data_IF_380906645791
#
_entry.id   IF_380906645791
#
_cell.length_a   1.000
_cell.length_b   1.000
_cell.length_c   1.000
_cell.angle_alpha   90.00
_cell.angle_beta   90.00
_cell.angle_gamma   90.00
#
_symmetry.space_group_name_H-M   'P 1'
#
loop_
_entity.id
_entity.type
_entity.pdbx_description
1 polymer ?
#
# COMPACT_ATOMS: atom_id res chain seq x y z
N UNK A 1 -8.03 8.76 38.55
CA UNK A 1 -7.11 9.73 37.55
C UNK A 1 -8.07 10.29 36.69
N UNK A 2 -7.69 11.68 36.27
CA UNK A 2 -8.83 12.42 35.30
C UNK A 2 -8.41 13.32 34.32
N UNK A 3 -8.66 13.31 33.38
CA UNK A 3 -8.64 13.98 32.12
C UNK A 3 -9.70 14.32 31.30
N UNK A 4 -9.64 15.77 30.62
CA UNK A 4 -10.65 16.15 29.92
C UNK A 4 -10.34 16.95 28.67
N UNK A 5 -10.20 15.34 27.88
CA UNK A 5 -9.87 15.88 26.04
C UNK A 5 -10.84 16.09 25.12
N UNK A 6 -10.92 16.45 24.31
CA UNK A 6 -11.82 16.38 23.01
C UNK A 6 -11.23 15.30 22.16
N UNK A 7 -12.71 14.94 22.14
CA UNK A 7 -12.82 13.41 21.07
C UNK A 7 -12.10 13.14 20.36
N UNK A 8 -12.02 14.15 18.76
CA UNK A 8 -11.26 13.85 17.97
C UNK A 8 -9.92 14.13 18.07
N UNK A 9 -9.32 14.75 19.35
CA UNK A 9 -7.68 14.33 19.56
C UNK A 9 -7.46 13.03 19.83
N UNK A 10 -8.31 12.03 20.45
CA UNK A 10 -8.40 10.71 21.11
C UNK A 10 -8.90 9.85 19.61
N UNK A 11 -9.75 9.79 18.75
CA UNK A 11 -10.06 9.41 18.16
C UNK A 11 -9.52 9.08 16.83
N UNK A 12 -9.00 10.35 16.37
CA UNK A 12 -8.22 10.19 15.07
C UNK A 12 -7.10 9.33 15.58
N UNK A 13 -6.11 9.20 16.42
CA UNK A 13 -4.70 8.62 16.24
C UNK A 13 -5.57 6.77 16.55
N UNK A 14 -6.24 6.48 18.17
CA UNK A 14 -7.25 5.35 17.69
C UNK A 14 -7.79 4.65 16.28
N UNK A 15 -8.08 5.46 15.68
CA UNK A 15 -8.50 5.35 14.57
C UNK A 15 -7.57 4.51 13.60
N UNK A 16 -6.59 5.38 13.61
CA UNK A 16 -4.97 5.17 12.77
C UNK A 16 -4.30 3.97 13.33
N UNK A 17 -4.66 3.40 14.27
CA UNK A 17 -3.94 2.25 15.19
C UNK A 17 -4.58 1.02 15.50
N UNK A 18 -6.19 1.12 15.50
CA UNK A 18 -6.81 -0.27 15.02
C UNK A 18 -6.68 -0.90 13.71
N UNK A 19 -6.47 -0.59 13.22
CA UNK A 19 -5.87 -1.45 11.91
C UNK A 19 -5.26 -2.29 11.79
N UNK A 20 -4.25 -2.04 12.95
CA UNK A 20 -3.06 -3.10 13.17
C UNK A 20 -3.72 -3.52 13.99
N UNK A 21 -4.05 -3.97 15.04
CA UNK A 21 -4.53 -4.80 15.94
C UNK A 21 -5.39 -5.87 15.31
N UNK A 22 -4.99 -7.16 15.65
CA UNK A 22 -5.31 -8.67 15.21
C UNK A 22 -6.11 -8.96 15.47
N UNK A 23 -7.42 -9.32 14.37
CA UNK A 23 -9.14 -9.33 14.90
C UNK A 23 -9.20 -10.67 15.13
N UNK A 24 -8.47 -11.89 15.51
CA UNK A 24 -8.95 -13.25 15.48
C UNK A 24 -7.35 -13.60 15.91
N UNK A 25 -6.50 -13.12 16.48
CA UNK A 25 -5.12 -13.45 17.22
C UNK A 25 -5.83 -14.89 18.38
N UNK A 26 -4.83 -15.82 18.37
CA UNK A 26 -4.69 -16.60 19.34
C UNK A 26 -4.24 -16.18 20.26
N UNK A 27 -3.57 -15.23 20.51
CA UNK A 27 -3.11 -13.78 21.65
C UNK A 27 -4.00 -12.83 21.66
N UNK A 28 -5.83 -12.67 22.32
CA UNK A 28 -6.21 -11.74 22.74
C UNK A 28 -5.43 -10.30 23.49
N UNK A 29 -4.30 -10.42 23.69
CA UNK A 29 -3.80 -8.78 24.30
C UNK A 29 -3.62 -8.34 22.54
N UNK A 30 -3.34 -8.65 21.46
CA UNK A 30 -2.82 -7.88 20.09
C UNK A 30 -3.92 -7.83 19.59
N UNK A 31 -5.49 -7.73 20.14
CA UNK A 31 -6.44 -6.91 19.91
C UNK A 31 -6.70 -5.40 20.88
N UNK A 32 -5.75 -5.23 21.67
CA UNK A 32 -5.94 -4.16 22.59
C UNK A 32 -5.18 -3.05 22.35
N UNK A 33 -5.24 -1.63 22.37
CA UNK A 33 -4.13 -0.73 22.26
C UNK A 33 -3.65 -0.51 23.91
N UNK A 34 -2.18 -0.44 23.84
CA UNK A 34 -1.52 0.18 25.53
C UNK A 34 -1.34 1.46 25.14
N UNK A 35 -2.08 2.35 25.99
CA UNK A 35 -2.02 3.87 25.94
C UNK A 35 -1.31 4.50 27.55
N UNK A 36 -0.38 4.91 27.03
CA UNK A 36 0.51 5.19 28.39
C UNK A 36 0.64 7.18 28.15
N UNK A 37 -0.13 7.36 29.70
CA UNK A 37 -0.09 8.88 29.91
C UNK A 37 1.11 9.55 30.84
N UNK A 38 1.56 10.98 30.25
CA UNK A 38 2.88 11.03 30.42
C UNK A 38 2.54 12.81 30.87
N UNK A 39 3.69 13.15 31.73
CA UNK A 39 3.99 14.44 31.51
C UNK A 39 4.45 15.00 30.00
N UNK A 40 5.20 14.29 29.34
CA UNK A 40 5.69 14.67 27.75
C UNK A 40 3.89 14.46 26.43
N UNK A 41 3.28 13.83 27.31
CA UNK A 41 1.88 13.64 26.03
C UNK A 41 1.39 12.28 26.46
N UNK A 42 0.38 12.08 25.09
CA UNK A 42 -0.07 10.32 25.33
C UNK A 42 0.36 9.76 24.45
N UNK A 43 0.62 8.58 24.61
CA UNK A 43 1.21 7.76 23.48
C UNK A 43 -0.03 6.41 23.31
N UNK A 44 0.19 5.80 21.83
CA UNK A 44 -0.50 5.01 22.15
C UNK A 44 0.24 3.70 20.94
N UNK A 45 0.04 2.74 21.80
CA UNK A 45 0.86 1.08 20.87
C UNK A 45 0.10 0.68 20.53
N UNK A 46 -0.03 -0.17 19.35
CA UNK A 46 -0.38 -1.12 18.70
C UNK A 46 0.40 -1.91 17.74
N UNK A 47 0.33 -3.40 18.19
CA UNK A 47 1.12 -4.35 17.52
C UNK A 47 0.23 -5.78 17.07
N UNK A 48 0.65 -6.59 15.97
CA UNK A 48 0.22 -7.92 15.84
C UNK A 48 1.39 -8.84 15.70
N UNK A 49 2.29 -8.09 16.43
CA UNK A 49 3.59 -8.84 16.12
C UNK A 49 4.68 -8.20 14.58
N UNK A 50 4.22 -8.62 13.78
CA UNK A 50 4.88 -8.13 12.37
C UNK A 50 4.76 -6.43 12.12
N UNK A 51 4.00 -5.83 12.52
CA UNK A 51 3.29 -4.43 12.47
C UNK A 51 3.30 -4.13 13.97
N UNK A 52 4.12 -2.66 13.97
CA UNK A 52 3.57 -2.30 14.92
C UNK A 52 3.14 -0.85 14.79
N UNK A 53 2.57 -0.27 15.06
CA UNK A 53 2.47 1.33 15.18
C UNK A 53 2.31 2.09 16.67
N UNK A 54 3.42 3.70 16.91
CA UNK A 54 3.24 4.53 17.84
C UNK A 54 2.15 5.82 17.85
N UNK A 55 1.17 5.99 18.25
CA UNK A 55 0.72 7.22 17.71
C UNK A 55 1.10 8.20 18.96
N UNK A 56 1.18 9.46 18.59
CA UNK A 56 1.31 10.72 19.66
C UNK A 56 0.37 11.32 19.60
N UNK A 57 0.12 11.94 20.45
CA UNK A 57 -1.22 12.90 21.22
C UNK A 57 -0.41 14.19 22.24
N UNK A 58 0.07 15.34 21.43
CA UNK A 58 0.41 16.67 22.38
C UNK A 58 -0.72 16.86 23.40
N UNK A 59 -0.80 16.27 24.55
CA UNK A 59 -1.69 16.23 25.42
C UNK A 59 -1.18 15.99 26.82
N UNK A 60 -0.40 16.84 27.79
CA UNK A 60 0.27 16.71 29.06
C UNK A 60 -0.89 16.14 29.92
N UNK A 61 -0.41 15.24 30.32
CA UNK A 61 -1.17 14.81 31.40
C UNK A 61 0.10 15.50 33.20
N UNK A 62 -0.97 15.50 34.34
CA UNK A 62 -0.55 15.64 35.45
C UNK A 62 0.07 14.14 36.44
N UNK A 63 0.07 13.18 35.44
CA UNK A 63 0.08 11.70 35.99
C UNK A 63 0.64 10.73 35.23
N UNK A 64 1.32 9.87 35.72
CA UNK A 64 1.88 8.98 34.86
C UNK A 64 1.07 7.66 34.40
N UNK A 65 0.78 7.19 34.21
CA UNK A 65 -0.09 5.75 34.06
C UNK A 65 0.33 4.91 32.73
N UNK A 66 0.20 3.97 32.75
CA UNK A 66 -0.31 2.72 31.43
C UNK A 66 -1.62 1.94 31.82
N UNK A 67 -1.73 2.33 30.52
CA UNK A 67 -3.12 1.26 30.39
C UNK A 67 -3.48 0.49 29.74
N UNK A 68 -4.24 -1.04 29.21
CA UNK A 68 -4.68 -1.56 28.58
C UNK A 68 -5.90 -1.59 28.05
N UNK A 69 -6.61 -1.51 26.59
CA UNK A 69 -7.98 -1.59 26.50
C UNK A 69 -8.11 -1.89 25.10
N UNK A 70 -9.24 -2.42 24.84
CA UNK A 70 -9.92 -3.34 23.44
C UNK A 70 -9.95 -2.17 22.48
N UNK A 71 -9.25 -2.31 21.44
CA UNK A 71 -8.87 -0.84 20.96
C UNK A 71 -10.11 -0.78 20.07
N UNK A 72 -10.87 -1.71 19.20
CA UNK A 72 -11.81 -1.48 18.30
C UNK A 72 -13.34 -1.14 19.19
N UNK A 73 -13.64 -1.40 20.54
CA UNK A 73 -14.44 -0.87 21.63
C UNK A 73 -14.59 0.52 21.76
N UNK A 74 -12.92 1.12 22.01
CA UNK A 74 -12.68 2.33 22.23
C UNK A 74 -13.30 3.21 21.31
N UNK A 75 -12.51 2.82 20.01
CA UNK A 75 -13.13 3.14 19.11
C UNK A 75 -14.30 2.99 18.88
N UNK A 76 -14.95 2.16 18.62
CA UNK A 76 -16.92 2.72 18.46
C UNK A 76 -17.54 3.37 19.00
N UNK A 77 -16.91 3.40 20.34
CA UNK A 77 -17.67 4.61 21.70
C UNK A 77 -17.14 5.86 21.63
N UNK A 78 -16.25 6.49 20.98
CA UNK A 78 -15.46 7.30 20.56
C UNK A 78 -16.32 8.02 19.14
N UNK A 79 -16.22 7.23 18.50
CA UNK A 79 -17.43 7.56 17.08
C UNK A 79 -18.59 7.50 17.68
N UNK A 80 -19.79 7.31 18.25
CA UNK A 80 -20.91 7.46 18.67
C UNK A 80 -21.07 8.56 19.36
N UNK A 81 -19.83 8.90 20.05
CA UNK A 81 -19.91 10.52 21.02
C UNK A 81 -19.96 11.20 20.32
N UNK A 82 -20.68 12.60 20.66
CA UNK A 82 -20.71 13.94 20.43
C UNK A 82 -19.20 14.68 19.96
N UNK A 83 -19.57 15.51 18.82
CA UNK A 83 -18.33 16.21 19.02
C UNK A 83 -18.15 17.07 20.55
N UNK A 84 -16.80 17.52 21.31
CA UNK A 84 -16.16 18.34 21.92
C UNK A 84 -15.59 17.35 22.76
N UNK A 85 -15.70 17.55 24.26
CA UNK A 85 -14.86 17.59 25.28
C UNK A 85 -15.39 16.50 25.85
N UNK A 86 -14.83 15.34 25.99
CA UNK A 86 -14.69 13.81 26.75
C UNK A 86 -14.43 14.04 28.12
N UNK A 87 -14.60 13.11 29.27
CA UNK A 87 -13.73 12.90 30.47
C UNK A 87 -13.31 11.66 30.78
N UNK A 88 -12.72 11.36 30.89
CA UNK A 88 -11.75 10.34 31.07
C UNK A 88 -11.43 9.73 32.30
N UNK A 89 -11.62 9.14 33.10
CA UNK A 89 -11.33 8.92 34.51
C UNK A 89 -10.91 7.04 34.76
N UNK A 90 -9.40 7.14 35.00
CA UNK A 90 -8.88 5.82 35.15
C UNK A 90 -8.78 5.49 36.74
N UNK A 91 -10.12 4.21 37.09
CA UNK A 91 -10.24 4.03 38.26
C UNK A 91 -9.93 2.46 38.56
N UNK A 92 -8.88 2.01 39.46
CA UNK A 92 -8.34 0.68 39.65
C UNK A 92 -8.07 -0.38 37.95
N UNK A 93 -8.95 -0.69 37.72
CA UNK A 93 -9.56 -1.83 36.22
C UNK A 93 -10.42 -1.30 35.29
N UNK A 94 -10.52 -0.41 35.68
CA UNK A 94 -11.52 -0.02 34.53
C UNK A 94 -11.29 1.55 34.09
N UNK A 95 -11.61 1.87 32.78
CA UNK A 95 -11.77 3.54 32.45
C UNK A 95 -12.70 3.84 31.86
N UNK A 96 -13.18 5.00 32.66
CA UNK A 96 -14.95 5.36 32.70
C UNK A 96 -14.65 6.58 31.60
N UNK A 97 -15.81 6.67 30.35
CA UNK A 97 -15.95 8.00 29.26
C UNK A 97 -17.11 7.85 29.67
N UNK A 98 -17.02 9.67 29.89
CA UNK A 98 -18.74 10.20 30.30
C UNK A 98 -18.75 11.46 29.27
N UNK A 99 -19.40 11.88 28.67
CA UNK A 99 -20.28 12.69 27.81
C UNK A 99 -21.17 13.55 28.46
N UNK A 100 -21.85 14.39 28.61
CA UNK A 100 -23.39 14.82 29.27
C UNK A 100 -23.59 14.08 29.91
N UNK A 101 -24.79 12.97 29.45
CA UNK A 101 -25.40 11.89 30.25
C UNK A 101 -25.01 10.74 30.30
N UNK A 102 -24.03 10.67 28.82
CA UNK A 102 -23.42 9.17 28.63
C UNK A 102 -22.49 9.09 29.45
N UNK A 103 -22.27 7.72 29.86
CA UNK A 103 -21.67 6.78 30.94
C UNK A 103 -20.80 5.59 29.70
N UNK A 104 -19.59 5.60 30.26
CA UNK A 104 -19.15 4.19 29.58
C UNK A 104 -18.28 3.72 30.38
N UNK A 105 -18.01 2.56 30.51
CA UNK A 105 -17.14 1.88 31.35
C UNK A 105 -16.72 0.44 30.65
N UNK A 106 -15.30 0.69 30.66
CA UNK A 106 -14.49 -0.29 30.05
C UNK A 106 -13.67 -0.97 30.76
N UNK A 107 -13.27 -2.34 30.89
CA UNK A 107 -12.48 -2.93 31.81
C UNK A 107 -10.91 -2.92 30.88
N UNK A 108 -9.91 -2.64 32.22
CA UNK A 108 -9.02 -2.88 31.60
C UNK A 108 -8.05 -4.06 32.19
N UNK A 109 -7.01 -4.14 31.31
CA UNK A 109 -5.95 -5.28 31.54
C UNK A 109 -4.22 -5.01 31.91
N UNK A 110 -3.73 -6.10 32.47
CA UNK A 110 -2.79 -5.52 32.88
C UNK A 110 -1.66 -5.01 32.05
N UNK A 111 -0.92 -3.71 31.91
CA UNK A 111 0.03 -2.92 31.03
C UNK A 111 1.44 -4.37 30.72
N UNK A 112 1.58 -5.22 31.78
CA UNK A 112 2.87 -6.11 31.20
C UNK A 112 3.06 -7.11 30.70
N UNK A 113 1.35 -7.00 30.22
CA UNK A 113 1.59 -8.06 29.27
C UNK A 113 0.97 -8.03 27.70
N UNK A 114 1.98 -6.22 27.64
CA UNK A 114 1.58 -5.79 26.17
C UNK A 114 2.88 -6.35 25.44
N UNK A 115 3.08 -6.31 24.60
CA UNK A 115 4.69 -7.04 23.49
C UNK A 115 5.19 -5.34 23.59
N UNK A 116 6.26 -5.63 24.01
CA UNK A 116 7.40 -4.25 23.68
C UNK A 116 7.64 -4.11 22.66
N UNK A 117 6.87 -2.85 21.83
CA UNK A 117 6.94 -1.44 21.12
C UNK A 117 8.54 -1.26 21.17
N UNK A 118 9.37 -1.22 19.79
CA UNK A 118 10.51 -0.11 20.15
C UNK A 118 10.84 0.23 19.05
N UNK A 119 11.10 1.46 19.24
CA UNK A 119 11.00 2.38 17.69
C UNK A 119 13.12 1.87 17.01
N UNK A 120 13.14 1.97 16.02
CA UNK A 120 14.31 1.98 15.45
C UNK A 120 15.10 3.18 15.51
N UNK A 121 16.66 3.13 16.16
CA UNK A 121 17.43 3.74 16.29
C UNK A 121 18.42 3.57 15.64
N UNK A 122 19.59 4.84 15.39
CA UNK A 122 21.20 4.48 15.19
C UNK A 122 21.01 3.71 13.76
N UNK A 123 20.26 4.44 12.95
CA UNK A 123 20.57 4.17 11.13
C UNK A 123 20.57 5.66 10.30
N UNK A 124 20.45 5.82 9.55
CA UNK A 124 20.45 6.88 8.58
C UNK A 124 18.55 6.83 8.34
N UNK A 125 18.17 8.46 8.68
CA UNK A 125 16.52 8.60 8.07
C UNK A 125 16.93 9.17 6.69
N UNK A 126 15.97 8.90 5.74
CA UNK A 126 15.47 8.79 4.29
C UNK A 126 13.92 9.69 4.90
N UNK A 127 14.03 11.30 4.06
CA UNK A 127 12.87 11.85 4.34
C UNK A 127 12.42 12.00 3.02
N UNK A 128 10.94 11.26 2.71
CA UNK A 128 10.04 11.43 1.40
C UNK A 128 8.68 12.40 1.64
N UNK A 129 8.43 12.98 0.78
CA UNK A 129 7.22 13.75 1.16
C UNK A 129 6.07 12.30 1.08
N UNK A 130 5.06 12.98 1.69
CA UNK A 130 3.27 11.56 1.63
C UNK A 130 2.98 11.40 0.84
N UNK A 131 2.74 12.22 -0.43
CA UNK A 131 2.53 11.96 -2.00
C UNK A 131 2.84 11.36 -2.27
N UNK A 132 3.89 11.73 -2.26
CA UNK A 132 5.52 10.63 -3.14
C UNK A 132 5.20 9.36 -2.81
N UNK A 133 5.11 8.74 -1.49
CA UNK A 133 5.34 7.71 -1.00
C UNK A 133 4.13 7.05 -1.27
N UNK A 134 2.86 7.68 -1.03
CA UNK A 134 1.90 7.13 -1.33
C UNK A 134 1.65 6.94 -2.78
N UNK A 135 1.73 7.50 -3.67
CA UNK A 135 2.02 7.46 -5.38
C UNK A 135 2.53 6.19 -5.50
N UNK A 136 4.02 6.13 -4.85
CA UNK A 136 4.88 5.00 -5.23
C UNK A 136 4.41 3.69 -4.78
N UNK A 137 3.04 3.36 -3.78
CA UNK A 137 2.71 2.66 -3.69
C UNK A 137 1.56 1.67 -4.60
N UNK A 138 1.12 2.86 -4.46
CA UNK A 138 -0.53 2.59 -5.59
C UNK A 138 0.03 2.54 -6.77
N UNK A 139 1.20 3.07 -7.28
CA UNK A 139 1.63 2.33 -9.14
C UNK A 139 2.49 1.31 -8.90
N UNK A 140 2.48 0.39 -7.25
CA UNK A 140 3.73 -1.27 -7.87
C UNK A 140 2.88 -2.14 -6.65
N UNK A 141 1.38 -1.69 -6.15
CA UNK A 141 0.94 -2.68 -5.08
C UNK A 141 -0.21 -3.91 -5.78
N UNK A 142 -0.84 -3.53 -6.84
CA UNK A 142 -1.44 -4.50 -8.31
C UNK A 142 -0.21 -5.34 -8.29
N UNK A 143 0.37 -5.56 -8.76
CA UNK A 143 1.48 -6.35 -9.09
C UNK A 143 2.29 -6.92 -8.45
N UNK A 144 2.11 -6.83 -6.75
CA UNK A 144 2.63 -7.75 -5.58
C UNK A 144 1.63 -9.28 -5.93
N UNK A 145 2.29 -10.60 -5.75
CA UNK A 145 2.38 -11.37 -5.80
C UNK A 145 1.39 -11.68 -4.27
N UNK A 146 0.28 -12.51 -4.31
CA UNK A 146 -0.40 -12.95 -3.10
C UNK A 146 -0.39 -14.51 -3.17
N UNK A 147 0.79 -15.19 -3.80
CA UNK A 147 0.88 -16.51 -3.50
C UNK A 147 2.10 -16.42 -2.69
N UNK A 148 2.16 -17.30 -1.54
CA UNK A 148 2.81 -17.31 -0.22
C UNK A 148 4.08 -17.82 -0.62
N UNK A 149 4.16 -19.08 -1.56
CA UNK A 149 4.80 -20.03 -2.22
C UNK A 149 6.03 -18.86 -2.79
N UNK A 150 5.84 -17.55 -3.05
CA UNK A 150 6.88 -16.90 -3.43
C UNK A 150 7.29 -15.65 -2.42
N UNK A 151 7.11 -15.80 -1.57
CA UNK A 151 7.63 -15.00 -0.06
C UNK A 151 8.16 -13.64 -0.50
N UNK A 152 9.23 -13.69 -1.08
CA UNK A 152 10.11 -12.43 -1.68
C UNK A 152 9.15 -11.68 -2.89
N UNK A 153 8.18 -11.93 -3.11
CA UNK A 153 7.23 -11.36 -4.53
C UNK A 153 6.12 -10.87 -3.46
N UNK A 154 6.24 -11.40 -2.44
CA UNK A 154 4.41 -11.14 -1.36
C UNK A 154 5.05 -9.14 -0.91
N UNK A 155 5.99 -8.95 -1.12
CA UNK A 155 5.62 -7.60 -0.77
C UNK A 155 6.64 -6.11 -1.78
N UNK A 156 6.84 -5.41 -1.89
CA UNK A 156 7.35 -3.96 -2.17
C UNK A 156 8.70 -4.13 -2.50
N UNK A 157 9.41 -4.01 -3.48
CA UNK A 157 10.40 -3.60 -3.19
C UNK A 157 10.65 -2.80 -3.08
N UNK A 158 11.38 -1.70 -2.38
CA UNK A 158 12.08 -0.48 -2.48
C UNK A 158 13.82 -0.11 -2.48
N UNK A 159 14.25 0.26 -2.87
CA UNK A 159 15.57 0.65 -3.02
C UNK A 159 15.90 2.42 -3.26
N UNK A 160 17.07 2.74 -2.51
CA UNK A 160 17.78 4.59 -3.01
C UNK A 160 18.84 3.90 -3.69
N UNK A 161 18.95 4.82 -5.02
CA UNK A 161 20.16 5.21 -5.22
C UNK A 161 20.59 6.76 -5.43
N UNK A 162 21.72 7.15 -5.45
CA UNK A 162 22.02 8.42 -5.71
C UNK A 162 20.64 9.16 -6.37
N UNK A 163 20.20 10.15 -5.46
CA UNK A 163 18.99 11.04 -5.83
C UNK A 163 18.29 10.62 -6.51
N UNK A 164 17.51 9.51 -6.46
CA UNK A 164 16.17 8.72 -7.04
C UNK A 164 16.16 7.32 -6.25
N UNK A 165 14.56 7.27 -6.04
CA UNK A 165 13.82 5.75 -5.45
C UNK A 165 13.15 5.29 -5.84
N UNK A 166 13.44 3.98 -6.16
CA UNK A 166 12.73 2.66 -7.24
C UNK A 166 11.50 1.96 -6.16
N UNK A 167 10.86 1.74 -6.58
CA UNK A 167 9.56 0.66 -6.43
C UNK A 167 9.31 -0.10 -7.15
N UNK A 168 9.00 -1.68 -6.81
CA UNK A 168 9.01 -2.32 -7.74
C UNK A 168 8.04 -3.45 -7.09
N UNK A 169 6.87 -3.96 -7.66
CA UNK A 169 6.07 -5.10 -7.49
C UNK A 169 6.03 -5.94 -8.26
N UNK A 170 6.21 -7.11 -8.20
CA UNK A 170 5.55 -8.34 -9.20
C UNK A 170 5.21 -9.63 -8.80
N UNK A 171 4.78 -10.12 -9.35
CA UNK A 171 4.25 -11.89 -9.12
C UNK A 171 4.64 -13.08 -10.07
N UNK A 172 5.56 -12.63 -10.91
CA UNK A 172 6.69 -13.18 -12.30
C UNK A 172 5.96 -13.29 -13.14
N UNK A 173 4.39 -12.86 -13.22
CA UNK A 173 3.99 -12.88 -14.37
C UNK A 173 3.61 -11.43 -15.21
N UNK A 174 3.92 -10.45 -14.57
CA UNK A 174 3.84 -8.78 -14.45
C UNK A 174 4.75 -8.26 -13.54
N UNK A 175 5.09 -6.90 -13.84
CA UNK A 175 5.66 -6.04 -13.11
C UNK A 175 5.48 -4.88 -13.16
N UNK A 176 5.30 -4.19 -12.03
CA UNK A 176 5.29 -2.79 -11.89
C UNK A 176 6.19 -2.20 -11.53
N UNK A 177 7.15 -1.00 -12.09
CA UNK A 177 8.27 -0.46 -11.51
C UNK A 177 7.91 1.49 -11.37
N UNK A 178 7.82 1.97 -10.54
CA UNK A 178 7.93 3.28 -10.55
C UNK A 178 9.33 3.74 -9.67
N UNK A 179 9.85 4.86 -10.48
CA UNK A 179 11.25 6.03 -10.30
C UNK A 179 10.97 7.39 -9.72
N UNK A 180 11.43 7.58 -8.82
CA UNK A 180 10.93 8.87 -8.35
C UNK A 180 12.37 9.90 -7.97
N UNK A 181 12.56 10.60 -8.67
CA UNK A 181 13.46 11.35 -7.60
C UNK A 181 13.69 12.25 -6.91
N UNK A 182 14.32 12.06 -6.19
CA UNK A 182 14.61 12.94 -4.59
C UNK A 182 15.73 13.18 -4.17
N UNK A 183 15.81 14.67 -4.25
CA UNK A 183 16.80 15.53 -4.11
C UNK A 183 17.77 14.87 -2.82
N UNK A 184 19.20 15.08 -3.05
CA UNK A 184 19.50 14.72 -1.79
C UNK A 184 19.52 13.13 -1.18
N UNK A 185 18.67 12.49 -1.46
CA UNK A 185 18.67 10.82 -1.45
C UNK A 185 19.66 10.13 -1.72
N UNK A 186 20.62 9.57 -0.48
CA UNK A 186 21.56 9.10 -0.20
C UNK A 186 21.08 7.32 -1.17
N UNK A 187 22.14 6.83 -1.26
CA UNK A 187 21.77 5.25 -1.68
C UNK A 187 21.69 4.00 -0.42
N UNK A 188 20.89 2.99 -0.27
CA UNK A 188 20.08 2.17 0.59
C UNK A 188 20.02 1.14 0.59
N UNK A 189 20.45 -0.17 0.94
CA UNK A 189 20.16 -1.31 -0.01
C UNK A 189 18.32 -1.88 0.10
N UNK A 190 18.20 -2.04 -0.98
CA UNK A 190 16.88 -2.80 -1.23
C UNK A 190 16.18 -3.73 -0.20
N UNK A 191 15.29 -3.00 0.11
CA UNK A 191 14.28 -4.02 0.96
C UNK A 191 13.26 -4.23 0.52
N UNK A 192 12.16 -5.00 1.05
CA UNK A 192 11.08 -5.52 0.97
C UNK A 192 10.19 -5.60 1.88
N UNK A 193 9.28 -4.37 1.39
CA UNK A 193 8.21 -4.49 2.49
C UNK A 193 6.93 -4.90 2.46
N UNK A 194 6.29 -5.68 3.36
CA UNK A 194 5.34 -6.85 3.19
C UNK A 194 4.03 -6.02 2.60
N UNK A 195 3.11 -6.67 2.04
CA UNK A 195 1.74 -6.12 1.18
C UNK A 195 1.02 -4.97 2.47
N UNK A 196 0.91 -6.67 3.72
CA UNK A 196 -0.08 -5.86 4.91
C UNK A 196 0.53 -4.36 5.01
N UNK A 197 2.02 -4.39 5.32
CA UNK A 197 1.99 -3.13 5.83
C UNK A 197 2.02 -1.85 4.88
N UNK A 198 2.55 -2.48 3.73
CA UNK A 198 1.47 -0.99 2.33
C UNK A 198 0.13 -0.28 2.92
N UNK A 199 -0.33 -1.42 2.99
CA UNK A 199 -2.02 -0.99 3.13
C UNK A 199 -1.89 -0.12 4.49
N UNK A 200 -1.37 -0.72 5.21
CA UNK A 200 -1.31 0.71 6.83
C UNK A 200 -0.51 1.29 6.71
N UNK A 201 0.55 2.02 6.12
CA UNK A 201 1.39 2.77 5.13
C UNK A 201 -0.05 4.07 4.77
N UNK A 202 -0.19 3.27 3.76
CA UNK A 202 -1.42 4.44 3.31
C UNK A 202 -2.50 4.45 3.94
N UNK A 203 -2.98 3.80 5.12
CA UNK A 203 -3.95 4.21 5.93
C UNK A 203 -3.68 5.17 6.63
N UNK A 204 -2.38 5.51 7.12
CA UNK A 204 -2.00 6.21 8.34
C UNK A 204 -1.08 7.22 7.81
N UNK A 205 -0.56 7.49 7.29
CA UNK A 205 0.33 8.14 6.73
C UNK A 205 -1.12 9.16 5.53
N UNK A 206 -0.60 10.92 5.75
CA UNK A 206 -0.97 11.81 5.06
C UNK A 206 -0.76 12.48 4.25
N UNK A 207 -0.80 12.98 2.96
CA UNK A 207 -0.53 13.12 1.16
C UNK A 207 0.51 14.19 2.09
N UNK A 208 -0.17 15.19 3.01
CA UNK A 208 0.63 16.79 3.15
C UNK A 208 1.52 16.42 4.55
N UNK A 209 2.11 15.54 4.71
CA UNK A 209 3.37 15.15 5.71
C UNK A 209 4.39 14.41 4.87
N UNK A 210 5.09 14.70 5.50
CA UNK A 210 6.76 14.55 5.63
C UNK A 210 7.05 13.10 6.45
N UNK A 211 7.47 11.96 5.88
CA UNK A 211 7.43 11.05 6.20
C UNK A 211 9.32 10.45 6.30
N UNK A 212 9.33 10.09 7.63
CA UNK A 212 11.18 9.87 8.00
C UNK A 212 11.11 8.41 7.59
N UNK A 213 11.97 7.70 6.77
CA UNK A 213 12.07 6.43 6.35
C UNK A 213 13.27 5.55 7.19
N UNK A 214 13.39 4.86 7.97
CA UNK A 214 14.56 4.37 9.19
C UNK A 214 14.42 3.07 8.60
N UNK A 215 15.56 1.90 8.08
CA UNK A 215 15.75 1.02 7.85
C UNK A 215 17.14 0.36 8.61
N UNK A 216 16.32 -0.58 9.28
CA UNK A 216 16.99 -1.51 10.16
C UNK A 216 17.47 -2.71 9.63
N UNK A 217 18.14 -3.51 10.25
CA UNK A 217 18.32 -4.68 9.60
C UNK A 217 17.32 -5.97 8.93
N UNK A 218 16.15 -6.04 10.23
CA UNK A 218 15.17 -6.58 9.98
C UNK A 218 13.63 -5.86 10.33
N UNK A 219 13.78 -4.64 10.16
CA UNK A 219 12.40 -3.50 10.10
C UNK A 219 12.58 -2.36 9.39
N UNK A 220 11.44 -2.25 8.91
CA UNK A 220 11.73 -0.51 7.99
C UNK A 220 10.49 0.30 8.97
N UNK A 221 11.03 1.40 9.69
CA UNK A 221 9.81 2.59 10.24
C UNK A 221 9.75 3.35 9.08
N UNK A 222 8.25 3.71 9.37
CA UNK A 222 7.82 5.49 8.62
C UNK A 222 7.63 5.87 9.85
N UNK A 223 7.61 6.96 9.88
CA UNK A 223 7.32 8.33 11.11
C UNK A 223 7.01 9.32 10.52
N UNK A 224 5.55 9.89 11.05
CA UNK A 224 5.33 11.48 11.06
C UNK A 224 5.42 12.16 11.91
N UNK A 225 4.88 12.93 12.30
CA UNK A 225 4.84 13.93 13.46
C UNK A 225 3.87 13.27 14.55
N UNK A 226 3.00 12.77 14.04
CA UNK A 226 1.75 11.83 14.62
C UNK A 226 2.28 10.51 15.00
N UNK A 227 2.45 9.75 13.99
CA UNK A 227 2.72 8.15 14.18
C UNK A 227 3.79 7.86 13.45
N UNK A 228 4.16 6.52 14.65
CA UNK A 228 5.63 5.74 13.50
C UNK A 228 4.71 4.20 13.63
N UNK A 229 4.78 3.94 12.23
CA UNK A 229 5.01 2.51 11.89
C UNK A 229 6.19 1.66 11.83
N UNK A 230 6.08 0.73 12.37
CA UNK A 230 7.36 -0.08 12.03
C UNK A 230 6.89 -1.67 11.70
N UNK A 231 7.41 -1.77 10.86
CA UNK A 231 7.07 -3.13 9.61
C UNK A 231 8.48 -4.13 9.94
N UNK A 232 8.00 -5.24 10.17
CA UNK A 232 9.20 -6.18 9.79
C UNK A 232 9.46 -5.99 8.16
N UNK A 233 10.46 -6.60 7.88
CA UNK A 233 10.65 -6.90 6.15
C UNK A 233 10.54 -8.44 5.74
N UNK A 234 10.86 -8.56 4.21
CA UNK A 234 10.47 -9.69 3.86
C UNK A 234 12.17 -10.03 4.01
N UNK A 235 12.72 -10.89 4.48
CA UNK A 235 14.45 -11.70 4.37
C UNK A 235 14.33 -12.12 2.93
N UNK A 236 15.50 -11.82 2.46
CA UNK A 236 15.36 -12.41 1.28
C UNK A 236 16.33 -11.65 -0.36
N UNK A 237 16.40 -12.23 -1.39
CA UNK A 237 17.24 -11.37 -2.65
C UNK A 237 15.43 -11.35 -3.31
N UNK A 238 15.00 -10.20 -3.51
CA UNK A 238 14.38 -9.58 -4.93
C UNK A 238 14.92 -9.79 -6.40
N UNK A 239 14.16 -10.87 -7.02
CA UNK A 239 15.23 -10.92 -8.49
C UNK A 239 14.94 -9.53 -9.54
N UNK A 240 16.48 -9.46 -10.03
CA UNK A 240 16.92 -8.83 -11.02
C UNK A 240 15.84 -7.99 -11.84
N UNK A 241 15.43 -7.37 -11.80
CA UNK A 241 13.50 -6.41 -12.16
C UNK A 241 14.80 -6.10 -13.44
N UNK A 242 15.46 -5.32 -13.11
CA UNK A 242 16.16 -4.35 -14.96
C UNK A 242 16.09 -5.50 -15.97
N UNK A 243 16.43 -6.67 -15.44
CA UNK A 243 17.36 -7.56 -16.69
C UNK A 243 15.92 -8.03 -17.21
N UNK A 244 14.63 -7.75 -16.39
CA UNK A 244 13.08 -7.75 -16.80
C UNK A 244 12.82 -6.76 -18.37
N UNK A 245 13.07 -6.19 -17.96
CA UNK A 245 12.64 -4.88 -19.14
C UNK A 245 13.02 -5.24 -20.50
N UNK A 246 11.64 -5.43 -21.08
CA UNK A 246 12.33 -5.57 -22.91
C UNK A 246 13.50 -4.12 -23.56
N UNK A 247 14.20 -5.21 -23.80
CA UNK A 247 15.16 -3.91 -25.19
C UNK A 247 14.97 -4.60 -26.48
N UNK A 248 15.24 -3.47 -27.17
CA UNK A 248 15.24 -3.74 -28.54
C UNK A 248 14.85 -2.91 -29.33
N UNK A 249 14.21 -3.53 -30.63
CA UNK A 249 13.41 -3.12 -31.56
C UNK A 249 11.82 -3.68 -31.30
N UNK A 250 11.15 -2.82 -30.41
CA UNK A 250 9.84 -3.10 -30.14
C UNK A 250 8.83 -2.45 -30.62
N UNK A 251 7.85 -2.64 -31.12
CA UNK A 251 6.75 -1.96 -31.85
C UNK A 251 5.91 -1.47 -30.97
N UNK A 252 6.13 -0.02 -31.78
CA UNK A 252 5.40 1.41 -30.52
C UNK A 252 4.17 1.84 -31.34
N UNK A 253 3.09 1.41 -29.67
CA UNK A 253 1.42 1.36 -30.50
C UNK A 253 1.24 2.55 -29.37
N UNK A 254 0.61 4.05 -29.69
CA UNK A 254 -0.12 4.69 -29.03
C UNK A 254 -1.65 4.58 -29.19
N UNK A 255 -2.18 4.78 -27.89
CA UNK A 255 -3.66 4.13 -27.59
C UNK A 255 -4.10 5.12 -26.65
N UNK A 256 -5.69 6.06 -27.18
CA UNK A 256 -6.45 6.79 -25.74
C UNK A 256 -6.53 5.46 -24.89
N UNK A 257 -5.74 6.02 -23.72
CA UNK A 257 -5.85 4.99 -22.31
C UNK A 257 -7.62 4.74 -22.23
N UNK A 258 -8.91 6.12 -22.56
CA UNK A 258 -10.07 5.61 -22.04
C UNK A 258 -10.81 4.69 -22.76
N UNK A 259 -10.11 5.04 -23.76
CA UNK A 259 -10.97 3.63 -25.01
C UNK A 259 -10.18 2.60 -25.24
N UNK A 260 -9.36 2.55 -25.01
CA UNK A 260 -8.76 1.16 -24.46
C UNK A 260 -9.46 0.23 -23.56
N UNK A 261 -8.96 0.90 -22.37
CA UNK A 261 -9.95 0.33 -20.79
C UNK A 261 -11.29 0.29 -20.93
N UNK A 262 -11.92 0.84 -22.21
CA UNK A 262 -13.38 0.78 -22.09
C UNK A 262 -13.94 -0.78 -22.94
N UNK A 263 -12.66 -0.81 -24.42
CA UNK A 263 -12.65 -1.78 -25.09
C UNK A 263 -12.15 -2.75 -24.27
N UNK A 264 -10.98 -2.84 -23.16
CA UNK A 264 -11.48 -4.19 -22.04
C UNK A 264 -12.20 -4.71 -21.57
N UNK A 265 -12.97 -3.76 -21.22
CA UNK A 265 -13.79 -4.21 -20.04
C UNK A 265 -15.35 -4.56 -21.08
N UNK A 266 -15.35 -4.16 -22.07
CA UNK A 266 -16.62 -4.62 -23.18
C UNK A 266 -16.32 -6.47 -23.53
N UNK A 267 -14.88 -6.42 -23.64
CA UNK A 267 -14.32 -8.05 -24.45
C UNK A 267 -14.19 -8.67 -23.14
N UNK A 268 -14.11 -8.31 -22.06
CA UNK A 268 -14.28 -9.28 -20.51
C UNK A 268 -15.36 -9.66 -20.23
N UNK A 269 -16.59 -8.88 -20.44
CA UNK A 269 -18.03 -9.48 -20.01
C UNK A 269 -18.25 -10.73 -20.04
N UNK A 270 -17.57 -11.64 -21.34
CA UNK A 270 -17.96 -12.51 -21.43
C UNK A 270 -17.12 -14.05 -20.55
N UNK A 271 -15.83 -13.61 -20.49
CA UNK A 271 -14.79 -14.18 -19.76
C UNK A 271 -14.53 -14.38 -18.06
N UNK A 272 -14.23 -15.41 -18.02
CA UNK A 272 -14.32 -15.02 -16.22
C UNK A 272 -12.78 -14.55 -16.43
N UNK A 273 -11.84 -14.52 -15.00
CA UNK A 273 -11.02 -13.89 -14.58
C UNK A 273 -9.62 -14.38 -15.02
N UNK A 274 -9.95 -15.84 -15.41
CA UNK A 274 -8.80 -16.84 -15.67
C UNK A 274 -8.46 -17.13 -17.36
N UNK A 275 -9.55 -17.04 -17.71
CA UNK A 275 -9.36 -16.92 -19.52
C UNK A 275 -8.86 -15.29 -20.04
N UNK A 276 -8.52 -15.70 -20.95
CA UNK A 276 -7.43 -14.84 -21.96
C UNK A 276 -7.99 -13.85 -22.79
N UNK A 277 -7.63 -12.68 -22.79
CA UNK A 277 -7.83 -12.15 -24.11
C UNK A 277 -7.02 -11.91 -25.13
N UNK A 278 -7.26 -12.17 -26.38
CA UNK A 278 -6.31 -11.75 -27.75
C UNK A 278 -6.28 -10.52 -28.16
N UNK A 279 -5.05 -10.06 -28.36
CA UNK A 279 -4.54 -8.53 -28.64
C UNK A 279 -4.07 -8.40 -30.09
N UNK A 280 -4.99 -8.39 -30.91
CA UNK A 280 -4.32 -8.10 -32.45
C UNK A 280 -4.24 -6.66 -33.25
N UNK A 281 -2.96 -6.50 -33.37
CA UNK A 281 -2.29 -4.71 -33.96
C UNK A 281 -2.10 -4.74 -35.00
N UNK A 282 -3.09 -4.46 -36.27
CA UNK A 282 -2.98 -4.34 -37.72
C UNK A 282 -2.57 -3.01 -38.05
N UNK A 283 -2.66 -2.56 -39.23
CA UNK A 283 -2.60 -1.40 -39.65
C UNK A 283 -3.57 -0.40 -39.35
N UNK A 284 -3.13 0.67 -38.41
CA UNK A 284 -4.21 1.57 -37.87
C UNK A 284 -5.38 0.98 -36.91
N UNK A 285 -5.28 -0.47 -36.46
CA UNK A 285 -6.80 -1.05 -35.58
C UNK A 285 -5.85 -1.76 -34.74
N UNK A 286 -6.42 -1.65 -33.49
CA UNK A 286 -6.11 -2.50 -32.59
C UNK A 286 -7.83 -3.78 -32.51
N UNK A 287 -7.29 -4.86 -32.11
CA UNK A 287 -8.58 -5.98 -32.19
C UNK A 287 -8.33 -6.69 -31.04
N UNK A 288 -9.19 -6.57 -29.88
CA UNK A 288 -9.42 -7.20 -29.11
C UNK A 288 -10.30 -8.07 -28.87
N UNK A 289 -10.20 -9.40 -28.81
CA UNK A 289 -11.11 -10.97 -28.82
C UNK A 289 -11.34 -11.27 -27.62
N UNK A 290 -12.28 -12.32 -26.90
CA UNK A 290 -12.13 -12.75 -25.94
C UNK A 290 -13.09 -14.02 -26.48
N UNK A 291 -12.70 -15.15 -26.33
CA UNK A 291 -13.93 -16.22 -26.37
C UNK A 291 -14.11 -17.29 -24.86
N UNK A 292 -14.67 -17.38 -24.97
CA UNK A 292 -15.45 -18.27 -23.71
C UNK A 292 -16.19 -19.34 -23.91
N UNK A 293 -16.55 -20.44 -23.34
CA UNK A 293 -18.07 -21.23 -23.28
C UNK A 293 -19.50 -20.89 -23.56
N UNK A 294 -19.62 -19.59 -23.20
CA UNK A 294 -20.76 -18.65 -23.55
C UNK A 294 -20.91 -18.10 -25.06
N UNK A 295 -19.52 -17.86 -25.55
CA UNK A 295 -19.85 -16.80 -26.37
C UNK A 295 -18.45 -16.08 -26.78
N UNK A 296 -18.32 -15.52 -27.76
CA UNK A 296 -17.34 -14.50 -28.28
C UNK A 296 -17.54 -13.11 -28.30
N UNK A 297 -16.58 -11.99 -27.90
CA UNK A 297 -16.33 -10.98 -27.86
C UNK A 297 -15.50 -10.12 -29.13
N UNK A 298 -15.84 -8.77 -29.60
CA UNK A 298 -15.04 -8.54 -30.07
C UNK A 298 -14.77 -6.88 -30.33
N UNK A 299 -13.39 -6.00 -29.84
CA UNK A 299 -13.47 -4.80 -29.76
C UNK A 299 -12.49 -3.94 -30.66
N UNK A 300 -13.02 -3.33 -31.56
CA UNK A 300 -12.13 -2.52 -32.83
C UNK A 300 -12.06 -1.04 -31.95
N UNK A 301 -10.17 -0.60 -32.78
CA UNK A 301 -9.78 0.19 -31.94
C UNK A 301 -9.14 1.19 -32.64
N UNK A 302 -9.77 2.30 -33.46
CA UNK A 302 -8.91 3.08 -34.23
C UNK A 302 -7.69 3.42 -33.83
N UNK A 303 -5.93 3.47 -34.01
CA UNK A 303 -4.78 4.20 -34.04
C UNK A 303 -4.30 4.55 -35.45
N UNK A 304 -3.07 5.20 -34.76
CA UNK A 304 -2.27 5.11 -35.70
C UNK A 304 -0.88 4.67 -35.97
N UNK A 305 -0.81 3.29 -36.84
CA UNK A 305 -0.07 2.76 -36.53
C UNK A 305 0.36 1.71 -38.02
N UNK A 306 1.48 1.65 -38.33
CA UNK A 306 2.16 1.82 -39.45
C UNK A 306 3.22 0.59 -39.39
N UNK A 307 3.32 -0.41 -38.60
CA UNK A 307 4.71 -1.34 -37.92
C UNK A 307 3.87 -2.54 -38.53
N UNK A 308 4.31 -3.95 -37.98
CA UNK A 308 4.06 -5.55 -38.27
C UNK A 308 2.85 -5.85 -37.59
N UNK A 309 2.22 -6.56 -38.25
CA UNK A 309 1.26 -7.43 -37.47
C UNK A 309 1.42 -8.05 -36.15
N UNK A 310 0.98 -7.97 -34.95
CA UNK A 310 1.18 -8.26 -33.66
C UNK A 310 0.02 -9.17 -33.30
N UNK A 311 -0.22 -10.26 -32.69
CA UNK A 311 -0.98 -10.85 -31.72
C UNK A 311 -0.61 -11.77 -30.41
N UNK A 312 -1.11 -10.82 -29.91
CA UNK A 312 -0.19 -11.46 -27.83
C UNK A 312 -2.04 -11.54 -27.40
N UNK A 313 -1.43 -12.70 -26.35
CA UNK A 313 -2.65 -12.82 -25.78
C UNK A 313 -1.93 -12.51 -23.95
N UNK A 314 -2.94 -12.06 -23.64
CA UNK A 314 -3.06 -11.56 -21.94
C UNK A 314 -4.20 -12.17 -20.98
N UNK A 315 -3.63 -12.03 -19.87
CA UNK A 315 -4.98 -12.25 -18.52
C UNK A 315 -5.11 -10.63 -18.78
N UNK A 316 -6.44 -10.88 -18.86
CA UNK A 316 -7.30 -8.86 -19.13
C UNK A 316 -7.47 -8.64 -17.99
N UNK A 317 -7.20 -9.24 -16.65
CA UNK A 317 -7.14 -8.54 -15.39
C UNK A 317 -5.64 -7.23 -15.43
N UNK A 318 -4.63 -8.51 -15.74
CA UNK A 318 -2.98 -7.48 -15.92
C UNK A 318 -3.24 -6.50 -16.38
N UNK A 319 -4.05 -6.17 -17.75
CA UNK A 319 -3.84 -5.30 -18.16
C UNK A 319 -4.56 -4.51 -17.92
N UNK A 320 -5.51 -4.57 -17.41
CA UNK A 320 -6.78 -3.48 -16.60
C UNK A 320 -6.36 -3.10 -15.34
N UNK A 321 -5.41 -3.58 -14.52
CA UNK A 321 -4.88 -3.00 -13.60
C UNK A 321 -3.90 -1.96 -14.33
N UNK A 322 -2.82 -2.55 -15.01
CA UNK A 322 -1.61 -1.64 -15.57
C UNK A 322 -2.11 -0.49 -15.73
N UNK A 323 -3.64 -0.43 -16.83
CA UNK A 323 -4.00 0.79 -17.84
C UNK A 323 -5.29 1.55 -16.75
N UNK A 324 -5.47 1.28 -15.52
CA UNK A 324 -6.15 2.04 -14.42
C UNK A 324 -4.70 2.83 -13.16
N UNK A 325 -3.89 2.21 -13.48
CA UNK A 325 -2.80 3.03 -12.69
C UNK A 325 -1.97 3.88 -13.35
N UNK A 326 -1.81 3.93 -15.00
CA UNK A 326 -1.39 5.21 -15.91
C UNK A 326 -2.26 5.88 -15.53
N UNK A 327 -1.19 7.33 -15.25
CA UNK A 327 -2.41 8.72 -15.17
C UNK A 327 -2.17 9.51 -16.08
N UNK A 328 -1.93 9.39 -17.81
CA UNK A 328 -1.60 9.75 -18.76
C UNK A 328 -2.62 9.60 -19.44
N UNK A 329 -2.96 10.60 -20.54
CA UNK A 329 -4.36 10.02 -21.27
C UNK A 329 -3.74 9.50 -22.27
N UNK A 330 -2.80 9.08 -23.09
CA UNK A 330 -2.29 8.05 -23.71
C UNK A 330 -1.70 7.12 -23.35
N UNK A 331 -1.87 5.43 -23.71
CA UNK A 331 -0.83 4.45 -23.23
C UNK A 331 0.18 4.19 -24.05
N UNK A 332 1.06 4.14 -24.00
CA UNK A 332 2.38 3.57 -25.28
C UNK A 332 2.75 2.29 -25.04
N UNK A 333 2.18 1.03 -25.64
CA UNK A 333 2.51 0.20 -25.59
C UNK A 333 3.57 -0.59 -26.47
N UNK A 334 4.77 -1.11 -25.97
CA UNK A 334 5.53 -2.02 -26.94
C UNK A 334 5.66 -2.95 -26.96
N UNK A 335 5.54 -3.88 -27.69
CA UNK A 335 5.40 -5.10 -27.74
C UNK A 335 6.24 -5.65 -28.92
N UNK A 336 7.20 -6.89 -28.29
CA UNK A 336 7.88 -7.69 -29.70
C UNK A 336 7.11 -8.59 -30.88
N UNK A 337 7.49 -8.19 -31.82
CA UNK A 337 7.21 -8.79 -33.14
C UNK A 337 6.53 -10.81 -32.63
N UNK A 338 7.02 -11.08 -31.69
CA UNK A 338 6.75 -12.12 -31.66
C UNK A 338 6.94 -12.95 -30.38
N UNK A 339 7.83 -13.28 -29.63
CA UNK A 339 7.82 -13.45 -28.45
C UNK A 339 8.84 -12.37 -27.11
N UNK A 340 8.07 -12.28 -26.49
CA UNK A 340 8.78 -11.60 -25.19
C UNK A 340 7.66 -10.65 -24.24
N UNK A 341 7.79 -9.92 -23.07
CA UNK A 341 7.19 -9.27 -22.07
C UNK A 341 6.87 -8.09 -23.48
N UNK A 342 5.82 -7.76 -23.28
CA UNK A 342 4.94 -6.37 -23.24
C UNK A 342 5.28 -5.61 -22.63
N UNK A 343 5.73 -4.34 -22.63
CA UNK A 343 5.93 -3.08 -22.22
C UNK A 343 4.24 -2.07 -22.29
N UNK A 344 4.22 -1.22 -20.86
CA UNK A 344 2.65 -0.28 -20.81
C UNK A 344 3.78 0.68 -20.38
N UNK A 345 3.56 2.26 -20.93
CA UNK A 345 4.33 3.36 -20.71
C UNK A 345 3.18 4.51 -20.30
N UNK A 346 3.58 5.69 -20.14
CA UNK A 346 2.97 7.08 -20.62
C UNK A 346 3.63 8.20 -20.99
N UNK A 347 3.70 9.15 -21.28
CA UNK A 347 4.57 10.12 -21.73
C UNK A 347 4.88 11.01 -20.75
N UNK A 348 3.27 11.17 -19.76
CA UNK A 348 3.27 11.94 -18.91
C UNK A 348 4.22 11.67 -17.73
N UNK A 349 4.28 10.00 -17.44
CA UNK A 349 5.44 9.46 -16.23
C UNK A 349 6.04 8.30 -17.06
N UNK A 350 7.20 9.04 -17.49
CA UNK A 350 8.37 8.47 -18.05
C UNK A 350 8.76 7.45 -17.24
N UNK A 351 9.11 7.81 -16.14
CA UNK A 351 9.87 6.81 -14.64
C UNK A 351 9.03 5.55 -14.30
N UNK A 352 7.40 5.54 -14.78
CA UNK A 352 6.31 3.85 -14.65
C UNK A 352 6.85 3.38 -16.19
N UNK A 353 7.08 2.07 -15.90
CA UNK A 353 7.04 0.72 -16.33
C UNK A 353 6.61 -0.10 -16.22
N UNK A 354 5.38 -0.64 -16.48
CA UNK A 354 4.75 -1.93 -16.28
C UNK A 354 5.11 -3.20 -17.58
N UNK A 355 5.29 -4.27 -17.14
CA UNK A 355 5.71 -5.31 -18.00
C UNK A 355 4.75 -6.54 -17.74
N UNK A 356 4.05 -6.96 -18.53
CA UNK A 356 3.21 -8.28 -19.22
C UNK A 356 3.61 -9.28 -19.52
N UNK A 357 3.98 -10.31 -19.08
CA UNK A 357 4.31 -11.35 -20.16
C UNK A 357 3.15 -12.23 -20.73
N UNK A 358 3.18 -12.25 -21.88
CA UNK A 358 1.90 -12.89 -22.56
C UNK A 358 1.58 -14.00 -22.39
N UNK A 359 0.55 -15.16 -22.37
CA UNK A 359 0.35 -16.11 -22.46
C UNK A 359 0.80 -16.89 -23.71
N UNK A 360 0.89 -17.99 -23.77
CA UNK A 360 1.38 -18.70 -24.90
C UNK A 360 0.41 -19.94 -24.72
N UNK A 361 -0.58 -19.65 -25.67
CA UNK A 361 -1.21 -20.94 -26.00
C UNK A 361 -1.03 -21.52 -27.17
#
# INVERSE_FOLDING_TARGET
MNIIIERNVLLVPVSKLVGITEKRSLMPILSNLLIEFSTQGIKLYSTDLEISAIGFIDFKTSFEKKIIIHGKRLQEILREMDNGDINLEIQDNVLIIKQKQSEFVLSLQDPDEFPEVKEISGYEEIVVNGKALLKMINKVEFAISTDETRYVLTGMYLQGFDGNIVAVGTDGFRMSLYRKDIAGLKSFKGIIIPRRSLMEIQRIIDEEEDVSICIGDKHAQFSTKQVTLISRIIEGNFPDFENVIPEGNLNTIVVDKEIFYRGLKKVSAIISKLEPIKINIYKNIIDIEAESDIGHSKELIDIEYNGEDISLNFNVRFVLDVVSHIDGKNIILKAPSTHGAALFECEDEKHYKNIIMPIRI
#
